data_IF_488300265110
#
_entry.id   IF_488300265110
#
_cell.length_a   1.000
_cell.length_b   1.000
_cell.length_c   1.000
_cell.angle_alpha   90.00
_cell.angle_beta   90.00
_cell.angle_gamma   90.00
#
_symmetry.space_group_name_H-M   'P 1'
#
loop_
_entity.id
_entity.type
_entity.pdbx_description
1 polymer ?
#
# COMPACT_ATOMS: atom_id res chain seq x y z
N UNK A 1 8.13 -1.53 12.33
CA UNK A 1 6.69 -1.80 12.10
C UNK A 1 7.23 -3.41 12.76
N UNK A 2 6.75 -4.17 13.64
CA UNK A 2 7.27 -5.48 14.27
C UNK A 2 7.59 -5.99 12.70
N UNK A 3 7.03 -6.55 12.30
CA UNK A 3 6.95 -7.40 10.68
C UNK A 3 7.68 -7.06 9.91
N UNK A 4 8.20 -5.44 9.56
CA UNK A 4 9.38 -4.98 8.36
C UNK A 4 8.11 -4.38 7.65
N UNK A 5 8.59 -4.35 6.45
CA UNK A 5 8.22 -3.67 4.85
C UNK A 5 7.60 -5.11 4.16
N UNK A 6 6.65 -5.20 3.48
CA UNK A 6 6.51 -5.89 2.50
C UNK A 6 7.06 -6.43 1.58
N UNK A 7 7.99 -6.42 1.53
CA UNK A 7 9.55 -7.07 0.32
C UNK A 7 9.80 -7.81 1.12
N UNK A 8 10.00 -7.42 2.46
CA UNK A 8 11.08 -8.50 3.15
C UNK A 8 10.45 -9.59 3.54
N UNK A 9 8.69 -9.42 3.63
CA UNK A 9 7.83 -10.14 3.88
C UNK A 9 7.45 -11.29 2.85
N UNK A 10 7.70 -10.77 1.64
CA UNK A 10 7.38 -11.52 -0.21
C UNK A 10 8.67 -12.27 -0.15
N UNK A 11 9.51 -11.91 -0.22
CA UNK A 11 10.86 -12.09 -0.61
C UNK A 11 11.62 -13.40 0.54
N UNK A 12 10.90 -13.40 1.76
CA UNK A 12 11.29 -14.30 2.76
C UNK A 12 11.54 -15.58 2.36
N UNK A 13 13.17 -15.90 1.96
CA UNK A 13 13.42 -17.14 0.86
C UNK A 13 13.49 -18.47 1.70
N UNK A 14 12.93 -19.71 0.92
CA UNK A 14 12.64 -20.50 1.03
C UNK A 14 13.71 -21.57 1.26
N UNK A 15 15.11 -21.14 1.47
CA UNK A 15 16.21 -21.47 1.82
C UNK A 15 17.18 -21.69 3.03
N UNK A 16 16.05 -21.64 3.95
CA UNK A 16 16.79 -22.60 5.73
C UNK A 16 16.14 -23.34 5.79
N UNK A 17 16.65 -24.60 5.77
CA UNK A 17 15.66 -25.62 6.65
C UNK A 17 15.13 -25.59 7.80
N UNK A 18 14.59 -24.26 8.44
CA UNK A 18 13.92 -23.36 9.34
C UNK A 18 12.15 -23.56 9.00
N UNK A 19 12.11 -24.50 9.31
CA UNK A 19 10.17 -24.82 9.18
C UNK A 19 9.26 -23.75 9.73
N UNK A 20 10.19 -22.79 9.77
CA UNK A 20 9.26 -21.43 10.62
C UNK A 20 8.81 -20.33 10.24
N UNK A 21 9.78 -19.61 9.18
CA UNK A 21 9.38 -18.99 8.08
C UNK A 21 8.71 -19.06 6.95
N UNK A 22 7.37 -19.05 7.09
CA UNK A 22 6.68 -19.65 5.86
C UNK A 22 6.37 -18.17 5.45
N UNK A 23 6.52 -18.21 4.28
CA UNK A 23 5.89 -17.06 3.07
C UNK A 23 4.56 -16.57 3.47
N UNK A 24 4.11 -15.41 3.33
CA UNK A 24 2.81 -15.21 3.86
C UNK A 24 1.18 -15.83 3.00
N UNK A 25 0.92 -16.55 3.56
CA UNK A 25 -0.43 -16.90 2.97
C UNK A 25 -1.05 -16.05 2.26
N UNK A 26 -2.39 -16.72 1.41
CA UNK A 26 -3.12 -15.66 0.49
C UNK A 26 -3.78 -15.09 1.07
N UNK A 27 -4.55 -15.54 2.63
CA UNK A 27 -5.26 -14.77 2.69
C UNK A 27 -4.56 -13.78 3.53
N UNK A 28 -3.81 -13.97 4.00
CA UNK A 28 -3.08 -12.22 4.50
C UNK A 28 -2.13 -11.39 3.68
N UNK A 29 -2.10 -12.12 2.05
CA UNK A 29 -1.87 -11.33 1.09
C UNK A 29 -2.78 -10.87 0.74
N UNK A 30 -4.20 -11.36 0.73
CA UNK A 30 -5.43 -10.52 0.08
C UNK A 30 -5.82 -9.52 1.27
N UNK A 31 -5.68 -9.42 2.72
CA UNK A 31 -5.83 -9.20 3.96
C UNK A 31 -5.01 -7.52 3.60
N UNK A 32 -3.57 -7.45 3.15
CA UNK A 32 -2.83 -6.48 2.46
C UNK A 32 -3.11 -5.71 1.88
N UNK A 33 -3.80 -6.17 0.66
CA UNK A 33 -4.15 -5.59 -0.22
C UNK A 33 -5.19 -4.94 -0.25
N UNK A 34 -6.38 -5.22 0.38
CA UNK A 34 -7.19 -4.45 0.98
C UNK A 34 -6.93 -3.30 1.54
N UNK A 35 -6.22 -3.13 3.12
CA UNK A 35 -5.84 -2.13 3.78
C UNK A 35 -4.75 -0.93 2.67
N UNK A 36 -4.05 -1.72 2.07
CA UNK A 36 -3.21 -0.65 0.96
C UNK A 36 -4.17 -0.18 0.84
N UNK A 37 -5.09 -0.60 -0.15
CA UNK A 37 -5.66 0.39 -1.25
C UNK A 37 -6.85 1.03 -0.34
N UNK A 38 -7.74 1.03 0.96
CA UNK A 38 -8.22 1.79 1.90
C UNK A 38 -7.29 2.72 1.91
N UNK A 39 -5.92 2.59 2.80
CA UNK A 39 -4.94 3.61 3.06
C UNK A 39 -4.81 4.66 1.83
N UNK A 40 -4.53 4.46 1.00
CA UNK A 40 -4.33 4.89 -0.78
C UNK A 40 -5.87 5.74 -1.15
N UNK A 41 -7.11 5.21 -1.04
CA UNK A 41 -8.75 5.64 -1.27
C UNK A 41 -8.51 6.66 -0.14
N UNK A 42 -7.98 6.64 0.98
CA UNK A 42 -8.31 7.89 2.51
C UNK A 42 -7.19 9.13 1.54
N UNK A 43 -6.02 8.98 1.12
CA UNK A 43 -5.28 9.76 1.03
C UNK A 43 -5.63 10.75 -0.64
N UNK A 44 -6.47 10.01 -1.23
CA UNK A 44 -7.03 10.67 -2.31
C UNK A 44 -8.45 11.17 -2.44
N UNK A 45 -9.33 10.50 -1.56
CA UNK A 45 -10.29 11.21 -1.19
C UNK A 45 -11.11 11.83 -0.50
N UNK A 46 -10.35 11.19 0.87
CA UNK A 46 -10.67 12.01 2.17
C UNK A 46 -9.93 13.10 2.40
N UNK A 47 -8.71 13.07 2.33
CA UNK A 47 -7.63 14.14 2.31
C UNK A 47 -8.13 15.57 1.76
N UNK A 48 -8.15 16.57 2.64
CA UNK A 48 -8.29 17.99 1.78
C UNK A 48 -7.23 18.55 1.78
N UNK A 49 -5.99 19.28 0.92
CA UNK A 49 -6.60 18.67 -0.80
C UNK A 49 -6.37 17.17 -0.48
N UNK A 50 -6.59 16.73 -1.71
CA UNK A 50 -5.91 15.43 -1.97
C UNK A 50 -4.44 15.23 -2.38
N UNK A 51 -4.07 13.93 -1.21
CA UNK A 51 -2.46 13.43 -1.37
C UNK A 51 -2.27 12.44 -1.93
N UNK A 52 -1.15 12.76 -2.91
CA UNK A 52 -0.65 11.75 -3.68
C UNK A 52 0.20 11.42 -3.44
N UNK A 53 0.51 9.63 -3.14
CA UNK A 53 1.35 9.31 -2.63
C UNK A 53 2.63 8.89 -3.00
N UNK A 54 2.99 8.97 -4.38
CA UNK A 54 4.09 9.03 -5.10
C UNK A 54 5.11 8.00 -5.17
N UNK A 55 5.52 7.00 -4.00
CA UNK A 55 6.10 6.10 -3.91
C UNK A 55 5.23 4.87 -3.30
N UNK A 56 4.36 4.00 -4.37
CA UNK A 56 3.81 3.18 -3.86
C UNK A 56 4.81 1.78 -4.55
N UNK A 57 5.33 0.73 -3.74
CA UNK A 57 6.29 0.05 -3.46
C UNK A 57 5.90 -0.81 -2.61
N UNK A 58 6.59 -2.42 -2.79
CA UNK A 58 6.43 -3.47 -1.52
C UNK A 58 7.33 -2.43 -0.49
N UNK A 59 8.01 -2.05 -0.79
CA UNK A 59 8.73 -1.52 0.73
C UNK A 59 8.53 -0.11 1.43
N UNK A 60 7.72 0.42 0.32
CA UNK A 60 6.67 1.65 1.46
C UNK A 60 5.73 1.05 2.09
N UNK A 61 5.54 -0.14 2.25
CA UNK A 61 4.51 -0.85 2.55
C UNK A 61 4.79 -1.48 4.13
N UNK A 62 4.01 -0.94 5.28
CA UNK A 62 4.96 -1.56 6.92
C UNK A 62 3.97 -2.32 7.08
N UNK A 63 4.26 -3.23 7.72
CA UNK A 63 3.38 -4.64 8.61
C UNK A 63 3.85 -4.27 9.97
N UNK A 64 2.66 -4.77 10.63
CA UNK A 64 2.98 -4.11 12.38
C UNK A 64 2.76 -6.21 12.20
N UNK A 65 2.87 -6.15 13.96
CA UNK A 65 2.74 -7.37 14.29
C UNK A 65 1.61 -8.63 13.80
N UNK A 66 0.04 -7.86 13.46
CA UNK A 66 -0.72 -8.50 13.06
C UNK A 66 -0.99 -8.60 11.65
N UNK A 67 -0.18 -8.22 10.91
CA UNK A 67 0.01 -8.27 9.11
C UNK A 67 -0.85 -6.97 9.07
N UNK A 68 -1.30 -5.77 9.54
CA UNK A 68 -1.97 -4.75 9.57
C UNK A 68 -0.84 -3.74 8.87
N UNK A 69 -1.65 -3.07 7.45
CA UNK A 69 -0.60 -2.29 6.76
C UNK A 69 -0.87 -0.94 6.97
N UNK A 70 0.32 -0.32 7.17
CA UNK A 70 0.60 1.24 7.32
C UNK A 70 1.44 1.54 6.08
N UNK A 71 0.92 2.62 5.68
CA UNK A 71 1.53 3.65 4.23
C UNK A 71 2.73 4.05 5.01
N UNK A 72 3.82 3.36 4.69
CA UNK A 72 4.91 4.17 4.66
C UNK A 72 5.85 4.67 4.05
N UNK A 73 7.34 5.30 4.15
CA UNK A 73 7.80 6.56 3.01
C UNK A 73 7.08 7.37 2.76
N UNK A 74 6.54 8.48 3.35
CA UNK A 74 5.38 9.60 2.72
C UNK A 74 6.84 10.94 2.61
N UNK A 75 7.72 10.58 2.30
CA UNK A 75 8.44 11.47 1.54
C UNK A 75 8.46 12.32 0.80
N UNK A 76 7.76 11.48 -0.37
CA UNK A 76 7.58 12.07 -1.50
C UNK A 76 5.63 12.66 -1.85
N UNK A 77 5.17 12.39 -0.78
CA UNK A 77 4.14 12.80 -0.31
C UNK A 77 4.03 14.29 -0.84
N UNK A 78 2.48 14.35 -1.86
CA UNK A 78 2.72 15.49 -2.27
C UNK A 78 0.87 15.83 -2.29
N UNK A 79 0.03 17.35 -1.74
CA UNK A 79 -1.13 17.60 -2.30
C UNK A 79 -0.97 17.67 -3.65
N UNK A 80 -2.37 17.15 -4.28
CA UNK A 80 -2.75 17.60 -5.44
C UNK A 80 -2.95 18.80 -5.33
N UNK A 81 -2.29 19.66 -6.14
CA UNK A 81 -2.76 21.10 -6.22
C UNK A 81 -3.76 21.33 -7.03
N UNK A 82 -4.91 21.88 -7.42
CA UNK A 82 -5.91 22.07 -8.43
C UNK A 82 -5.64 22.50 -9.63
N UNK A 83 -5.18 22.07 -10.17
CA UNK A 83 -4.87 22.29 -11.77
C UNK A 83 -6.08 22.12 -12.32
N UNK A 84 -6.76 22.18 -12.84
CA UNK A 84 -7.97 21.87 -14.21
C UNK A 84 -7.56 20.85 -15.17
N UNK A 85 -6.77 19.39 -14.54
CA UNK A 85 -6.29 18.45 -15.89
C UNK A 85 -6.67 17.27 -14.54
N UNK A 86 -7.80 16.69 -14.95
CA UNK A 86 -8.87 15.48 -14.95
C UNK A 86 -7.65 14.81 -15.25
N UNK A 87 -7.02 14.17 -14.52
CA UNK A 87 -5.86 13.12 -14.75
C UNK A 87 -6.60 11.84 -14.99
N UNK A 88 -6.41 10.87 -16.19
CA UNK A 88 -7.26 10.29 -16.99
C UNK A 88 -7.45 8.84 -16.01
N UNK A 89 -6.46 8.77 -15.52
CA UNK A 89 -6.57 8.01 -14.50
C UNK A 89 -7.97 7.99 -13.52
N UNK A 90 -8.49 9.38 -13.02
CA UNK A 90 -9.78 9.25 -12.18
C UNK A 90 -10.98 9.20 -13.49
N UNK A 91 -10.56 9.18 -14.64
CA UNK A 91 -11.75 9.09 -15.30
C UNK A 91 -12.08 7.23 -15.54
N UNK A 92 -10.81 6.86 -15.14
CA UNK A 92 -10.82 4.86 -15.73
C UNK A 92 -12.07 4.43 -14.51
N UNK A 93 -11.90 5.11 -13.35
CA UNK A 93 -12.31 4.25 -12.02
C UNK A 93 -13.72 4.80 -12.12
N UNK A 94 -14.23 5.15 -12.90
CA UNK A 94 -15.67 6.34 -12.78
C UNK A 94 -16.60 5.08 -13.46
N UNK A 95 -17.16 3.88 -12.79
CA UNK A 95 -18.10 2.94 -13.89
C UNK A 95 -18.90 4.06 -14.26
N UNK A 96 -19.59 3.56 -15.81
CA UNK A 96 -20.51 4.26 -16.06
C UNK A 96 -22.20 4.18 -15.62
N UNK A 97 -22.27 5.13 -15.16
CA UNK A 97 -23.89 5.28 -14.13
C UNK A 97 -25.22 4.41 -15.52
#
# INVERSE_FOLDING_TARGET
>A
MPNGDLSNSLYRVTNLEDDNLQSLDWITRLKIAIEAVEGLSYLHHECSPPLVHRDVQASSILLDDKFEVRLGSLSEVCAQEGDSHQNVITKLLRKPQ
#
